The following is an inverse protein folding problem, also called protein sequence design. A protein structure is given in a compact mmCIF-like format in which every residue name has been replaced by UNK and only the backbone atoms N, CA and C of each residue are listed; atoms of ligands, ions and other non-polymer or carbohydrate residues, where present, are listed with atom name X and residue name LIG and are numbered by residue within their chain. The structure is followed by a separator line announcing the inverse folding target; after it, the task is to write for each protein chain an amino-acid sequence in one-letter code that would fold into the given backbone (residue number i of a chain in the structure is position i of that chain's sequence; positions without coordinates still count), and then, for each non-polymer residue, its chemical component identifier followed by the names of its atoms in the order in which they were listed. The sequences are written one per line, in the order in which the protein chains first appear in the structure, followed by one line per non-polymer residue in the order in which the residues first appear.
data_IF_357511174600
#
_entry.id   IF_357511174600
#
_cell.length_a   1.000
_cell.length_b   1.000
_cell.length_c   1.000
_cell.angle_alpha   90.00
_cell.angle_beta   90.00
_cell.angle_gamma   90.00
#
_symmetry.space_group_name_H-M   'P 1'
#
loop_
_entity.id
_entity.type
_entity.pdbx_description
1 polymer ?
#
# COMPACT_ATOMS: atom_id res chain seq x y z
N UNK A 1 9.50 26.20 17.14
CA UNK A 1 8.87 27.40 17.10
C UNK A 1 8.47 28.09 15.76
N UNK A 2 7.44 28.55 15.55
CA UNK A 2 6.97 29.07 14.35
C UNK A 2 7.35 30.96 13.98
N UNK A 3 7.91 31.22 13.63
CA UNK A 3 8.07 32.63 13.23
C UNK A 3 7.29 33.33 11.80
N UNK A 4 6.09 33.91 12.18
CA UNK A 4 5.50 34.87 11.17
C UNK A 4 6.66 35.60 10.36
N UNK A 5 6.50 35.36 9.00
CA UNK A 5 7.46 36.40 8.66
C UNK A 5 5.76 37.34 7.62
N UNK A 6 5.27 38.38 7.86
CA UNK A 6 4.42 39.48 6.86
C UNK A 6 5.31 39.62 5.76
N UNK A 7 4.90 38.93 4.25
CA UNK A 7 4.81 39.73 3.38
C UNK A 7 4.88 38.87 2.19
N UNK A 8 3.21 38.73 1.40
CA UNK A 8 2.88 37.70 0.38
C UNK A 8 2.17 36.12 1.26
N UNK A 9 1.30 36.08 0.93
CA UNK A 9 0.29 34.52 1.77
C UNK A 9 1.26 33.10 1.33
N UNK A 10 2.37 33.22 1.03
CA UNK A 10 3.14 31.81 1.09
C UNK A 10 3.69 31.08 1.96
N UNK A 11 2.97 30.53 2.42
CA UNK A 11 3.33 29.28 3.69
C UNK A 11 4.95 28.61 3.23
N UNK A 12 5.52 29.10 3.22
CA UNK A 12 7.15 27.98 3.46
C UNK A 12 7.00 27.00 3.89
N UNK A 13 6.12 25.97 3.47
CA UNK A 13 6.62 24.54 3.41
C UNK A 13 8.10 24.29 3.33
N UNK A 14 8.44 24.29 4.54
CA UNK A 14 9.98 23.81 4.41
C UNK A 14 9.83 22.68 3.82
N UNK A 15 11.25 22.12 2.11
CA UNK A 15 11.25 21.02 2.04
C UNK A 15 11.51 20.24 3.09
N UNK A 16 10.96 18.89 3.00
CA UNK A 16 11.53 18.05 4.29
C UNK A 16 12.28 16.90 3.97
N UNK A 17 13.33 16.16 4.11
CA UNK A 17 14.54 15.67 3.64
C UNK A 17 13.68 14.30 2.88
N UNK A 18 13.91 14.24 1.44
CA UNK A 18 13.72 12.60 0.69
C UNK A 18 14.97 12.30 0.51
N UNK A 19 14.82 10.73 1.10
CA UNK A 19 15.72 9.75 0.77
C UNK A 19 15.43 9.26 -0.71
N UNK A 20 16.32 9.03 -1.36
CA UNK A 20 15.64 7.85 -2.75
C UNK A 20 17.17 7.31 -2.98
N UNK A 21 17.05 6.14 -3.13
CA UNK A 21 18.40 6.02 -3.90
C UNK A 21 17.91 4.54 -5.36
N UNK A 22 19.05 4.69 -6.03
CA UNK A 22 19.07 3.57 -7.02
C UNK A 22 19.92 2.65 -7.10
N UNK A 23 19.61 0.94 -7.21
CA UNK A 23 19.95 0.01 -6.93
C UNK A 23 19.99 -0.60 -8.73
N UNK A 24 21.30 -1.18 -9.07
CA UNK A 24 21.59 -1.47 -9.96
C UNK A 24 21.80 -2.88 -10.48
N UNK A 25 21.11 -3.89 -10.75
CA UNK A 25 21.40 -5.39 -10.96
C UNK A 25 20.68 -6.34 -11.74
N UNK A 26 21.97 -6.90 -12.39
CA UNK A 26 21.48 -7.58 -14.20
C UNK A 26 21.01 -6.69 -14.73
N UNK A 27 19.35 -6.81 -15.52
CA UNK A 27 18.85 -5.98 -16.09
C UNK A 27 17.69 -5.03 -15.57
N UNK A 28 17.58 -5.28 -14.30
CA UNK A 28 16.81 -4.56 -13.58
C UNK A 28 17.61 -3.23 -12.90
N UNK A 29 17.05 -2.22 -13.18
CA UNK A 29 16.95 -1.03 -12.18
C UNK A 29 15.86 -0.21 -10.72
N UNK A 30 16.28 -0.56 -9.72
CA UNK A 30 15.50 -0.52 -8.63
C UNK A 30 15.55 0.87 -7.82
N UNK A 31 14.37 1.29 -7.88
CA UNK A 31 14.39 2.44 -7.48
C UNK A 31 13.57 2.84 -6.32
N UNK A 32 14.00 3.60 -5.11
CA UNK A 32 12.99 4.07 -4.00
C UNK A 32 12.89 5.34 -3.64
N UNK A 33 11.83 6.22 -3.64
CA UNK A 33 11.50 7.11 -2.84
C UNK A 33 11.16 6.82 -1.23
N UNK A 34 11.43 7.82 -0.36
CA UNK A 34 11.15 8.03 0.73
C UNK A 34 10.82 9.48 1.60
N UNK A 35 9.73 9.36 1.95
CA UNK A 35 9.37 11.17 2.17
C UNK A 35 8.59 11.23 3.42
N UNK A 36 7.77 12.55 3.95
CA UNK A 36 7.19 12.77 4.66
C UNK A 36 5.86 12.93 4.66
N UNK A 37 4.86 12.83 5.51
CA UNK A 37 3.66 11.94 5.12
C UNK A 37 2.66 14.04 4.57
N UNK A 38 2.17 13.47 4.10
CA UNK A 38 1.10 14.61 2.81
C UNK A 38 0.55 15.58 4.46
N UNK A 39 0.97 17.21 3.80
CA UNK A 39 0.44 18.01 4.44
C UNK A 39 -0.98 18.22 4.38
N UNK A 40 -1.71 18.49 5.43
CA UNK A 40 -3.14 18.64 5.94
C UNK A 40 -3.86 19.86 5.17
N UNK A 41 -3.15 20.88 4.63
CA UNK A 41 -3.44 22.45 4.03
C UNK A 41 -3.27 22.61 2.74
N UNK A 42 -4.01 22.90 1.99
CA UNK A 42 -3.22 23.46 0.35
C UNK A 42 -2.21 24.45 0.42
N UNK A 43 -1.30 24.26 -0.27
CA UNK A 43 -0.08 25.49 -0.06
C UNK A 43 -0.46 26.71 -1.21
N UNK A 44 -1.18 26.59 -2.04
CA UNK A 44 -2.03 27.47 -2.91
C UNK A 44 -3.05 26.74 -3.86
N UNK A 45 -4.73 27.60 -2.77
CA UNK A 45 -5.84 27.34 -3.29
C UNK A 45 -6.34 27.78 -4.47
N UNK A 46 -5.73 28.70 -5.30
CA UNK A 46 -6.21 29.25 -6.32
C UNK A 46 -5.21 28.75 -7.49
N UNK A 47 -4.25 28.67 -7.28
CA UNK A 47 -3.43 27.47 -8.52
C UNK A 47 -4.11 26.10 -8.52
N UNK A 48 -4.28 25.86 -7.34
CA UNK A 48 -4.85 24.24 -7.53
C UNK A 48 -5.87 24.49 -8.23
N UNK A 49 -6.96 24.97 -8.12
CA UNK A 49 -8.67 25.11 -8.65
C UNK A 49 -8.50 25.47 -9.93
N UNK A 50 -7.38 26.61 -10.62
CA UNK A 50 -7.35 26.92 -11.79
C UNK A 50 -6.54 25.48 -12.76
N UNK A 51 -5.53 25.16 -12.26
CA UNK A 51 -4.64 24.48 -13.17
C UNK A 51 -4.37 23.15 -12.67
N UNK A 52 -5.02 22.32 -12.86
CA UNK A 52 -5.12 20.87 -12.72
C UNK A 52 -3.43 20.22 -12.48
N UNK A 53 -2.26 20.79 -13.57
CA UNK A 53 -1.03 20.50 -14.00
C UNK A 53 -0.24 20.92 -12.54
N UNK A 54 -0.97 22.03 -11.83
CA UNK A 54 0.20 22.64 -10.90
C UNK A 54 -0.69 22.28 -9.28
N UNK A 55 -1.44 21.24 -9.27
CA UNK A 55 -2.00 21.05 -8.06
C UNK A 55 -0.78 20.70 -7.29
N UNK A 56 -1.06 21.02 -5.95
CA UNK A 56 -0.35 20.46 -4.83
C UNK A 56 -0.66 18.91 -4.38
N UNK A 57 0.09 17.63 -4.05
CA UNK A 57 -0.06 16.68 -3.56
C UNK A 57 -1.45 16.68 -2.66
N UNK A 58 -1.83 17.25 -1.89
CA UNK A 58 -2.94 17.26 -0.84
C UNK A 58 -4.34 17.23 -1.64
N UNK A 59 -3.96 18.36 -3.25
CA UNK A 59 -5.50 18.84 -3.64
C UNK A 59 -5.53 17.56 -4.62
N UNK A 60 -4.19 17.06 -5.27
CA UNK A 60 -3.92 15.73 -6.22
C UNK A 60 -4.64 14.81 -5.67
N UNK A 61 -4.27 14.16 -4.49
CA UNK A 61 -5.26 13.05 -3.87
C UNK A 61 -6.58 12.93 -3.51
N UNK A 62 -7.26 14.33 -3.06
CA UNK A 62 -8.56 14.77 -2.53
C UNK A 62 -9.22 14.63 -4.26
N UNK A 63 -8.75 14.87 -5.30
CA UNK A 63 -9.59 15.25 -6.61
C UNK A 63 -9.20 13.97 -7.35
N UNK A 64 -8.20 12.99 -7.41
CA UNK A 64 -8.04 11.66 -7.80
C UNK A 64 -8.52 10.52 -6.51
N UNK A 65 -9.05 10.49 -5.77
CA UNK A 65 -9.44 9.81 -4.63
C UNK A 65 -10.68 10.21 -4.54
N UNK A 66 -11.93 8.99 -4.60
CA UNK A 66 -13.13 9.01 -4.42
C UNK A 66 -13.51 8.59 -2.61
N UNK A 67 -13.04 9.13 -2.05
CA UNK A 67 -12.84 9.07 -0.55
C UNK A 67 -13.41 10.41 -0.02
N UNK A 68 -13.90 10.12 1.40
CA UNK A 68 -14.45 11.26 1.71
C UNK A 68 -13.28 11.77 3.26
N UNK A 69 -12.40 11.50 3.34
CA UNK A 69 -11.45 11.48 4.18
C UNK A 69 -10.12 10.86 3.68
N UNK A 70 -8.94 11.10 4.10
CA UNK A 70 -7.61 10.27 3.67
C UNK A 70 -7.04 9.88 5.08
N UNK A 71 -6.43 8.80 5.09
CA UNK A 71 -6.05 8.10 6.24
C UNK A 71 -5.28 9.37 6.73
N UNK A 72 -4.81 9.19 8.17
CA UNK A 72 -3.96 10.42 9.12
C UNK A 72 -2.85 9.88 8.50
N UNK A 73 -2.24 9.55 7.96
CA UNK A 73 -1.02 9.05 7.87
C UNK A 73 -0.57 8.94 6.08
N UNK A 74 -0.45 9.51 5.34
CA UNK A 74 -0.54 8.90 3.52
C UNK A 74 1.09 9.59 3.57
N UNK A 75 1.92 8.75 2.64
CA UNK A 75 3.34 9.30 2.23
C UNK A 75 2.67 9.48 0.63
N UNK A 76 2.96 10.26 0.51
CA UNK A 76 2.50 10.60 -1.11
C UNK A 76 3.41 10.55 -1.90
N UNK A 77 4.52 10.65 -1.83
CA UNK A 77 5.77 10.16 -2.30
C UNK A 77 6.71 8.98 -1.56
N UNK A 78 6.03 8.41 -1.37
CA UNK A 78 6.91 7.01 -0.93
C UNK A 78 6.56 6.10 -2.04
N UNK A 79 7.41 5.51 -2.83
CA UNK A 79 7.11 4.87 -4.12
C UNK A 79 8.81 3.86 -4.15
N UNK A 80 8.10 2.36 -4.36
CA UNK A 80 9.07 1.49 -5.05
C UNK A 80 8.97 1.27 -6.86
N UNK A 81 9.92 1.23 -7.21
CA UNK A 81 9.73 1.28 -8.65
C UNK A 81 11.04 0.30 -9.44
N UNK A 82 10.82 -1.04 -9.96
CA UNK A 82 11.04 -1.56 -10.42
C UNK A 82 11.24 -1.93 -11.90
N UNK A 83 12.24 -1.53 -12.38
CA UNK A 83 12.43 -1.30 -14.10
C UNK A 83 13.12 -2.38 -14.55
N UNK A 84 13.03 -2.73 -15.63
CA UNK A 84 13.74 -3.75 -16.67
C UNK A 84 14.03 -2.79 -17.45
N UNK A 85 15.18 -3.42 -18.27
CA UNK A 85 16.14 -2.79 -19.34
C UNK A 85 15.12 -2.42 -20.53
N UNK A 86 13.99 -4.21 -20.70
CA UNK A 86 12.95 -4.26 -21.84
C UNK A 86 11.91 -3.39 -22.06
N UNK A 87 12.01 -2.25 -20.64
CA UNK A 87 11.30 -1.13 -20.58
C UNK A 87 9.73 -1.18 -19.93
N UNK A 88 9.69 -2.50 -19.82
CA UNK A 88 9.06 -3.40 -18.54
C UNK A 88 8.97 -2.93 -16.90
N UNK A 89 8.24 -2.58 -16.75
CA UNK A 89 8.10 -2.16 -14.68
C UNK A 89 6.87 -2.65 -13.68
N UNK A 90 7.38 -2.62 -13.07
CA UNK A 90 6.24 -2.69 -11.38
C UNK A 90 6.39 -1.34 -10.59
N UNK A 91 5.73 -0.52 -10.28
CA UNK A 91 5.73 0.77 -9.49
C UNK A 91 4.49 0.38 -8.35
N UNK A 92 4.99 0.34 -7.12
CA UNK A 92 4.31 0.71 -5.64
C UNK A 92 3.84 1.76 -5.32
N UNK A 93 3.20 2.62 -5.32
CA UNK A 93 2.64 3.67 -4.52
C UNK A 93 1.37 3.82 -3.78
N UNK A 94 1.34 5.22 -3.03
CA UNK A 94 0.61 5.42 -2.08
C UNK A 94 -1.07 5.67 -2.87
N UNK A 95 -0.57 6.55 -3.94
CA UNK A 95 -2.44 6.94 -4.74
C UNK A 95 -3.27 5.81 -5.55
N UNK A 96 -2.26 5.14 -5.85
CA UNK A 96 -2.37 3.79 -6.65
C UNK A 96 -3.29 2.58 -5.43
N UNK A 97 -2.50 2.70 -4.44
CA UNK A 97 -3.08 1.85 -3.34
C UNK A 97 -4.51 2.41 -3.17
N UNK A 98 -4.79 3.44 -2.15
CA UNK A 98 -5.77 4.59 -2.13
C UNK A 98 -7.02 4.30 -3.29
N UNK A 99 -6.34 4.44 -4.58
CA UNK A 99 -7.82 4.14 -5.77
C UNK A 99 -8.07 2.41 -5.52
N UNK A 100 -7.45 1.85 -4.76
CA UNK A 100 -7.81 0.42 -5.02
C UNK A 100 -8.63 0.42 -3.50
N UNK A 101 -8.78 0.99 -2.49
CA UNK A 101 -10.14 0.67 -1.36
C UNK A 101 -11.25 0.75 -1.97
N UNK A 102 -11.50 -0.19 -1.52
CA UNK A 102 -13.38 -0.57 -1.56
C UNK A 102 -14.01 0.14 -1.31
N UNK A 103 -14.56 1.35 -2.35
CA UNK A 103 -15.74 2.39 -1.92
C UNK A 103 -16.71 1.84 -2.53
N UNK A 104 -17.58 1.19 -1.30
CA UNK A 104 -19.09 0.98 -1.39
C UNK A 104 -19.46 -0.57 -2.00
N UNK A 105 -18.01 -1.19 -2.52
CA UNK A 105 -18.45 -2.58 -3.18
C UNK A 105 -18.08 -3.51 -2.19
N UNK A 106 -17.58 -3.53 -0.61
CA UNK A 106 -17.51 -4.29 0.10
C UNK A 106 -18.17 -3.60 1.35
N UNK A 107 -19.82 -4.29 0.83
CA UNK A 107 -20.36 -4.26 2.49
C UNK A 107 -19.37 -5.27 3.67
N UNK A 108 -18.78 -4.87 4.67
CA UNK A 108 -18.53 -5.27 5.74
C UNK A 108 -20.05 -6.24 6.13
N UNK A 109 -20.20 -6.82 5.97
CA UNK A 109 -21.23 -8.15 6.46
C UNK A 109 -20.35 -8.58 7.44
N UNK A 110 -19.70 -8.41 8.51
CA UNK A 110 -19.12 -8.76 9.51
C UNK A 110 -20.71 -8.48 10.46
N UNK A 111 -21.06 -9.42 11.14
CA UNK A 111 -22.72 -9.41 11.86
C UNK A 111 -22.12 -8.53 13.14
N UNK A 112 -21.34 -7.66 13.43
CA UNK A 112 -20.91 -6.90 14.24
C UNK A 112 -20.33 -5.47 13.52
N UNK A 113 -21.06 -4.73 12.74
CA UNK A 113 -20.90 -3.70 11.68
C UNK A 113 -22.02 -3.14 12.81
N UNK A 114 -23.18 -3.54 12.78
CA UNK A 114 -24.21 -3.24 13.71
C UNK A 114 -23.65 -2.66 15.24
N UNK A 115 -22.56 -3.78 15.83
CA UNK A 115 -22.12 -2.81 17.14
C UNK A 115 -21.08 -1.89 17.22
N UNK A 116 -20.36 -1.49 16.10
CA UNK A 116 -20.01 -0.61 15.47
C UNK A 116 -20.27 0.73 15.39
N UNK A 117 -21.35 0.90 14.63
CA UNK A 117 -22.66 1.66 14.12
C UNK A 117 -23.24 2.19 15.71
N UNK A 118 -24.02 1.33 16.42
CA UNK A 118 -24.45 1.31 17.78
C UNK A 118 -23.54 1.93 18.89
N UNK A 119 -22.13 2.20 18.54
CA UNK A 119 -21.40 2.75 19.85
C UNK A 119 -21.73 4.23 19.75
N UNK A 120 -22.18 5.09 18.69
CA UNK A 120 -22.32 6.08 18.41
C UNK A 120 -23.42 6.68 18.92
N UNK A 121 -24.00 7.93 20.12
CA UNK A 121 -25.15 8.16 19.77
C UNK A 121 -25.77 9.36 18.79
N UNK A 122 -27.07 8.42 18.28
CA UNK A 122 -27.72 8.83 17.23
C UNK A 122 -28.27 10.55 17.02
N UNK A 123 -27.65 11.15 17.62
CA UNK A 123 -27.85 12.80 16.82
C UNK A 123 -27.29 13.04 16.12
N UNK A 124 -26.08 12.64 15.86
CA UNK A 124 -24.95 13.32 14.88
C UNK A 124 -25.08 12.31 13.32
N UNK A 125 -26.18 11.71 12.75
CA UNK A 125 -26.51 10.64 11.99
C UNK A 125 -27.53 11.48 11.18
N UNK A 126 -27.49 12.64 10.27
CA UNK A 126 -28.05 12.97 9.32
C UNK A 126 -27.10 13.92 7.98
N UNK A 127 -26.13 13.11 7.91
CA UNK A 127 -25.10 13.51 6.79
C UNK A 127 -25.27 11.98 5.75
N UNK A 128 -26.17 12.30 4.86
CA UNK A 128 -25.86 10.89 3.87
C UNK A 128 -24.42 10.82 3.19
N UNK A 129 -23.71 10.30 4.18
CA UNK A 129 -22.61 9.68 3.73
C UNK A 129 -23.00 8.49 2.70
N UNK A 130 -22.05 8.31 1.41
CA UNK A 130 -22.40 7.20 0.72
C UNK A 130 -21.46 5.97 1.81
N UNK A 131 -21.97 4.95 1.81
CA UNK A 131 -21.43 4.07 2.44
C UNK A 131 -19.78 4.07 1.88
N UNK A 132 -19.20 4.27 2.49
CA UNK A 132 -17.75 4.59 2.50
C UNK A 132 -16.61 3.25 3.26
N UNK A 133 -15.75 2.55 2.64
CA UNK A 133 -14.65 1.85 3.65
C UNK A 133 -13.46 2.30 4.39
N UNK A 134 -14.08 3.03 5.64
CA UNK A 134 -13.30 3.89 6.74
C UNK A 134 -12.42 3.24 7.09
N UNK A 135 -12.05 1.72 6.70
CA UNK A 135 -10.59 1.00 6.99
C UNK A 135 -9.67 0.77 6.02
N UNK A 136 -9.53 1.94 4.84
CA UNK A 136 -9.10 1.91 3.78
C UNK A 136 -8.67 0.54 2.97
N UNK A 137 -8.91 -0.44 2.82
CA UNK A 137 -8.72 -2.16 2.60
C UNK A 137 -8.94 -1.72 1.05
N UNK A 138 -7.49 -2.22 0.76
CA UNK A 138 -7.05 -2.03 -0.69
C UNK A 138 -6.51 -3.51 -1.12
N UNK A 139 -7.09 -3.87 -2.44
CA UNK A 139 -6.93 -5.26 -2.90
C UNK A 139 -5.63 -4.61 -4.18
N UNK A 140 -5.05 -3.69 -4.04
CA UNK A 140 -3.71 -2.95 -4.81
C UNK A 140 -2.96 -4.12 -5.20
N UNK A 141 -2.31 -4.73 -6.07
CA UNK A 141 -1.06 -5.94 -6.67
C UNK A 141 -0.05 -5.30 -7.12
N UNK A 142 0.10 -3.88 -6.80
CA UNK A 142 1.23 -3.00 -7.89
C UNK A 142 0.97 -2.68 -9.56
N UNK A 143 1.41 -1.46 -9.75
CA UNK A 143 0.99 -0.70 -11.10
C UNK A 143 2.06 -1.70 -12.13
N UNK A 144 1.59 -2.25 -13.03
CA UNK A 144 2.63 -2.60 -13.83
C UNK A 144 2.49 -1.93 -15.70
N UNK A 145 3.40 -1.69 -15.88
CA UNK A 145 3.26 -0.80 -17.24
C UNK A 145 4.45 -1.27 -18.40
N UNK A 146 4.74 -1.14 -19.21
CA UNK A 146 4.99 -1.34 -20.12
C UNK A 146 4.66 -2.92 -20.96
N UNK A 147 5.39 -3.76 -22.18
CA UNK A 147 4.51 -4.52 -22.80
C UNK A 147 4.98 -5.70 -22.18
N UNK A 148 4.16 -6.50 -21.45
CA UNK A 148 4.24 -8.10 -20.87
C UNK A 148 3.12 -8.92 -21.19
N UNK A 149 3.03 -10.18 -20.75
CA UNK A 149 2.07 -10.95 -21.20
C UNK A 149 2.12 -11.36 -19.66
N UNK A 150 0.80 -10.98 -18.58
CA UNK A 150 0.04 -11.52 -18.00
C UNK A 150 -0.83 -12.85 -17.80
N UNK A 151 -0.61 -14.03 -17.32
CA UNK A 151 -1.35 -15.30 -16.98
C UNK A 151 -1.78 -15.59 -15.71
N UNK A 152 -3.11 -15.95 -15.41
CA UNK A 152 -2.69 -17.34 -14.46
C UNK A 152 -1.73 -18.12 -14.42
N UNK A 153 -1.69 -18.62 -13.14
CA UNK A 153 -0.41 -19.65 -13.09
C UNK A 153 -0.81 -20.46 -11.68
N UNK A 154 -0.76 -22.08 -11.94
CA UNK A 154 -0.89 -22.99 -11.01
C UNK A 154 0.79 -23.14 -9.84
N UNK A 155 2.18 -22.24 -10.72
CA UNK A 155 3.60 -21.96 -10.74
C UNK A 155 3.46 -21.20 -8.79
N UNK A 156 4.24 -21.45 -7.87
CA UNK A 156 4.24 -20.78 -6.75
C UNK A 156 5.69 -20.00 -6.29
N UNK A 157 5.35 -19.07 -5.62
CA UNK A 157 6.53 -18.37 -5.09
C UNK A 157 7.56 -19.82 -4.16
N UNK A 158 8.42 -20.16 -4.57
CA UNK A 158 9.32 -21.43 -3.40
C UNK A 158 9.77 -20.41 -2.59
N UNK A 159 9.01 -20.60 -1.21
CA UNK A 159 8.97 -20.00 0.35
C UNK A 159 10.51 -20.19 0.59
N UNK A 160 10.76 -21.48 0.33
CA UNK A 160 12.15 -22.47 0.94
C UNK A 160 13.19 -21.99 0.15
N UNK A 161 13.59 -21.25 -0.97
CA UNK A 161 14.45 -20.66 -1.40
C UNK A 161 14.54 -19.27 -0.65
N UNK A 162 13.57 -18.51 -0.17
CA UNK A 162 13.83 -17.39 0.13
C UNK A 162 13.66 -17.32 1.63
N UNK A 163 14.06 -18.37 2.46
CA UNK A 163 15.25 -19.05 3.78
C UNK A 163 16.12 -19.29 3.55
N UNK A 164 16.59 -19.48 1.91
CA UNK A 164 17.89 -19.89 1.86
C UNK A 164 18.99 -17.99 2.30
N UNK A 165 20.02 -18.35 3.20
CA UNK A 165 20.38 -17.46 3.28
C UNK A 165 21.48 -16.77 2.42
N UNK A 166 20.76 -16.81 1.33
CA UNK A 166 21.61 -15.32 0.62
C UNK A 166 21.98 -14.35 1.03
N UNK A 167 23.04 -13.52 0.81
CA UNK A 167 23.60 -12.06 1.38
C UNK A 167 22.60 -11.29 1.16
N UNK A 168 21.67 -10.23 1.77
CA UNK A 168 20.61 -9.28 1.12
C UNK A 168 21.85 -8.17 0.60
N UNK A 169 21.76 -7.98 -0.44
CA UNK A 169 22.43 -6.82 -1.06
C UNK A 169 21.82 -5.64 -0.89
N UNK A 170 20.35 -5.50 -0.97
CA UNK A 170 19.51 -4.36 -1.04
C UNK A 170 18.45 -4.88 -0.42
N UNK A 171 17.70 -3.96 0.83
CA UNK A 171 16.38 -3.78 1.61
C UNK A 171 16.28 -2.19 1.71
N UNK A 172 14.79 -2.59 1.21
CA UNK A 172 14.14 -1.21 1.88
C UNK A 172 12.79 -1.37 2.54
N UNK A 173 12.39 -0.97 3.37
CA UNK A 173 10.64 -0.28 3.81
C UNK A 173 10.43 0.84 3.98
N UNK A 174 9.27 0.56 2.88
CA UNK A 174 8.00 2.16 2.62
C UNK A 174 6.99 1.53 3.19
N UNK A 175 6.31 3.03 3.93
CA UNK A 175 4.95 3.07 4.24
C UNK A 175 4.40 3.89 3.45
N UNK A 176 3.05 3.35 2.94
CA UNK A 176 2.30 4.29 2.29
C UNK A 176 1.28 5.15 2.75
N UNK A 177 0.77 4.24 3.15
CA UNK A 177 -0.20 4.97 4.01
C UNK A 177 -0.44 4.39 5.85
N UNK A 178 -0.92 4.83 6.69
CA UNK A 178 -1.63 4.20 7.78
C UNK A 178 -2.41 5.15 8.78
N UNK A 179 -3.51 4.55 9.38
CA UNK A 179 -4.83 5.45 10.02
C UNK A 179 -4.89 4.33 11.58
N UNK A 180 -4.97 5.05 12.82
CA UNK A 180 -5.48 4.81 13.91
C UNK A 180 -6.94 4.22 13.93
N UNK A 181 -7.74 4.05 13.07
CA UNK A 181 -8.99 4.31 13.06
C UNK A 181 -9.78 4.97 14.25
N UNK A 182 -9.39 6.20 14.50
CA UNK A 182 -9.84 7.13 15.61
C UNK A 182 -9.90 6.11 16.95
N UNK A 183 -8.61 5.36 17.52
CA UNK A 183 -7.97 4.95 18.45
C UNK A 183 -8.80 3.43 18.32
N UNK A 184 -9.57 2.86 17.41
CA UNK A 184 -10.10 1.63 17.38
C UNK A 184 -9.50 0.27 16.67
N UNK A 185 -7.96 0.94 16.34
CA UNK A 185 -7.34 -0.15 15.63
C UNK A 185 -5.94 0.33 14.63
N UNK A 186 -5.77 -0.44 14.05
CA UNK A 186 -4.65 -0.01 12.55
C UNK A 186 -4.97 -0.70 11.61
N UNK A 187 -5.26 0.76 10.47
CA UNK A 187 -4.97 0.34 9.48
C UNK A 187 -4.00 0.96 8.20
N UNK A 188 -3.19 -0.09 7.84
CA UNK A 188 -1.60 0.29 7.27
C UNK A 188 -1.22 -0.43 6.06
N UNK A 189 -0.57 0.52 4.99
CA UNK A 189 -0.38 -0.42 3.82
C UNK A 189 1.53 -0.32 3.42
N UNK A 190 2.17 -1.15 3.90
CA UNK A 190 3.56 -1.26 3.61
C UNK A 190 3.98 -1.83 2.26
N UNK A 191 5.69 -1.35 2.09
CA UNK A 191 6.19 -2.28 0.90
C UNK A 191 7.11 -2.77 1.65
N UNK A 192 8.56 -4.23 1.61
CA UNK A 192 9.05 -4.21 1.73
C UNK A 192 9.67 -4.75 0.60
N UNK A 193 11.14 -4.66 0.28
CA UNK A 193 11.95 -5.27 -0.85
C UNK A 193 13.21 -6.29 0.30
N UNK A 194 13.37 -7.08 -0.42
CA UNK A 194 15.00 -7.80 -0.78
C UNK A 194 15.36 -7.99 -2.15
N UNK A 195 16.39 -7.58 -1.96
CA UNK A 195 16.98 -7.93 -3.41
C UNK A 195 18.64 -9.11 -2.55
N UNK A 196 18.68 -10.13 -3.45
CA UNK A 196 19.73 -11.12 -3.35
C UNK A 196 20.65 -11.29 -4.25
N UNK A 197 21.66 -11.78 -4.71
CA UNK A 197 22.56 -11.97 -5.96
C UNK A 197 21.63 -12.92 -7.25
N UNK A 198 20.46 -13.56 -7.00
CA UNK A 198 20.14 -14.71 -7.95
C UNK A 198 18.39 -14.40 -8.07
N UNK A 199 18.22 -13.06 -7.51
CA UNK A 199 16.64 -13.31 -7.22
C UNK A 199 16.10 -11.57 -6.13
N UNK A 200 15.27 -10.81 -6.90
CA UNK A 200 14.34 -10.55 -5.74
C UNK A 200 13.16 -10.65 -5.21
N UNK A 201 13.06 -9.82 -3.98
CA UNK A 201 11.22 -10.25 -3.62
C UNK A 201 10.93 -9.04 -3.10
N UNK A 202 9.43 -9.13 -3.22
CA UNK A 202 8.41 -7.95 -2.65
C UNK A 202 7.66 -8.31 -2.32
N UNK A 203 7.34 -7.77 -0.99
CA UNK A 203 5.93 -7.88 -0.01
C UNK A 203 5.22 -6.60 -0.13
N UNK A 204 3.96 -6.60 -0.54
CA UNK A 204 3.15 -5.09 -0.42
C UNK A 204 2.01 -5.77 0.62
N UNK A 205 2.09 -5.40 1.77
CA UNK A 205 1.07 -5.77 3.22
C UNK A 205 0.44 -4.70 3.20
N UNK A 206 -1.01 -4.97 2.78
CA UNK A 206 -2.29 -3.71 3.81
C UNK A 206 -2.72 -5.24 5.13
N UNK A 207 -2.05 -4.57 6.01
CA UNK A 207 -3.18 -4.91 7.46
C UNK A 207 -3.89 -4.23 8.00
N UNK A 208 -5.09 -4.23 8.53
CA UNK A 208 -5.86 -4.37 8.94
C UNK A 208 -6.40 -4.90 9.95
N UNK A 209 -6.35 -4.21 11.49
CA UNK A 209 -6.90 -4.92 12.99
C UNK A 209 -8.17 -3.76 13.64
N UNK A 210 -8.99 -4.22 13.57
CA UNK A 210 -10.03 -3.85 14.62
C UNK A 210 -10.56 -3.79 15.64
N UNK A 211 -10.01 -3.04 16.68
CA UNK A 211 -10.18 -3.87 18.05
C UNK A 211 -11.30 -4.50 18.49
N UNK A 212 -11.34 -5.83 18.62
CA UNK A 212 -12.15 -6.74 19.34
C UNK A 212 -13.11 -6.99 17.80
N UNK A 213 -13.25 -6.84 16.92
CA UNK A 213 -14.01 -7.07 15.93
C UNK A 213 -13.29 -7.98 15.15
N UNK A 214 -12.16 -7.81 14.33
CA UNK A 214 -11.61 -8.49 12.79
C UNK A 214 -10.39 -7.70 12.96
N UNK A 215 -9.24 -8.83 11.96
CA UNK A 215 -8.31 -8.73 11.40
C UNK A 215 -8.47 -9.41 10.05
N UNK A 216 -7.83 -8.32 8.76
CA UNK A 216 -7.44 -8.61 7.63
C UNK A 216 -5.87 -8.44 7.33
N UNK A 217 -5.80 -9.54 6.13
CA UNK A 217 -3.68 -9.15 5.99
C UNK A 217 -4.27 -9.48 4.52
N UNK A 218 -4.08 -8.82 3.56
CA UNK A 218 -3.67 -8.57 2.24
C UNK A 218 -2.37 -8.67 1.50
N UNK A 219 -1.72 -9.52 1.08
CA UNK A 219 -0.44 -9.91 1.03
C UNK A 219 -0.11 -9.57 -0.81
N UNK A 220 0.51 -9.22 -1.33
CA UNK A 220 1.00 -8.92 -2.58
C UNK A 220 2.46 -9.29 -2.73
N UNK A 221 2.72 -10.81 -3.42
CA UNK A 221 3.55 -11.31 -3.20
C UNK A 221 4.68 -11.03 -5.18
N UNK A 222 5.62 -10.33 -4.73
CA UNK A 222 6.40 -10.59 -6.36
C UNK A 222 7.97 -11.14 -5.84
N UNK A 223 8.10 -12.38 -7.28
CA UNK A 223 9.64 -12.46 -6.65
C UNK A 223 9.80 -12.85 -8.01
N UNK A 224 10.90 -12.94 -8.84
CA UNK A 224 11.73 -12.67 -9.77
C UNK A 224 13.37 -13.57 -9.77
N UNK A 225 13.29 -14.35 -9.68
CA UNK A 225 14.75 -15.03 -10.41
C UNK A 225 15.21 -14.92 -11.53
N UNK A 226 16.22 -14.08 -11.47
CA UNK A 226 17.47 -13.69 -12.34
C UNK A 226 17.68 -14.63 -13.65
N UNK A 227 17.52 -15.73 -13.26
CA UNK A 227 17.77 -16.82 -14.29
C UNK A 227 16.75 -17.24 -15.69
N UNK A 228 15.30 -16.66 -14.66
CA UNK A 228 14.07 -16.79 -15.85
C UNK A 228 13.75 -15.44 -16.55
N UNK A 229 12.67 -15.57 -17.29
CA UNK A 229 12.05 -14.43 -18.25
C UNK A 229 10.71 -13.95 -17.59
N UNK A 230 10.32 -14.26 -16.54
CA UNK A 230 9.17 -13.99 -15.64
C UNK A 230 8.52 -13.70 -14.32
N UNK A 231 7.93 -13.22 -14.01
CA UNK A 231 8.22 -12.99 -12.61
C UNK A 231 6.51 -13.52 -12.00
N UNK A 232 6.71 -13.95 -10.87
CA UNK A 232 5.64 -14.46 -10.16
C UNK A 232 4.76 -13.59 -9.45
N UNK A 233 3.56 -13.04 -9.36
CA UNK A 233 2.79 -12.09 -8.69
C UNK A 233 1.78 -13.11 -7.59
N UNK A 234 1.74 -13.56 -6.49
CA UNK A 234 1.00 -14.00 -5.67
C UNK A 234 0.19 -12.98 -5.12
N UNK A 235 -1.17 -12.67 -5.22
CA UNK A 235 -1.85 -11.76 -3.79
C UNK A 235 -2.36 -13.14 -3.18
N UNK A 236 -3.16 -12.73 -1.41
CA UNK A 236 -3.79 -13.26 -1.00
C UNK A 236 -4.48 -12.52 0.23
N UNK A 237 -5.60 -13.06 -0.28
CA UNK A 237 -6.33 -12.10 0.96
C UNK A 237 -6.79 -12.73 2.52
N UNK A 238 -6.57 -12.72 3.16
CA UNK A 238 -7.08 -13.65 4.86
C UNK A 238 -7.85 -13.21 5.65
N UNK A 239 -8.96 -13.11 6.50
CA UNK A 239 -9.47 -12.43 6.91
C UNK A 239 -10.48 -13.30 8.72
N UNK A 240 -10.80 -12.88 9.08
CA UNK A 240 -11.51 -13.36 10.47
C UNK A 240 -11.57 -12.06 11.56
N UNK A 241 -12.70 -12.90 12.56
CA UNK A 241 -13.14 -12.31 13.35
C UNK A 241 -12.37 -12.08 14.49
N UNK A 242 -11.73 -11.50 15.60
CA UNK A 242 -10.83 -11.63 16.64
C UNK A 242 -11.28 -12.94 17.36
N UNK A 243 -12.48 -13.13 17.52
CA UNK A 243 -13.06 -14.24 18.36
C UNK A 243 -12.90 -15.65 18.14
N UNK A 244 -12.38 -15.34 16.58
CA UNK A 244 -12.45 -16.68 15.61
C UNK A 244 -10.82 -17.03 16.15
N UNK A 245 -9.94 -16.92 16.52
CA UNK A 245 -8.30 -16.40 16.94
C UNK A 245 -7.91 -16.84 18.18
N UNK A 246 -7.82 -18.29 18.62
CA UNK A 246 -7.50 -18.41 20.01
C UNK A 246 -6.03 -18.07 20.43
N UNK A 247 -5.64 -16.77 20.38
CA UNK A 247 -3.96 -16.22 20.30
C UNK A 247 -4.07 -15.39 21.38
N UNK A 248 -2.95 -15.01 21.99
CA UNK A 248 -2.51 -14.38 22.87
C UNK A 248 -2.97 -12.53 22.24
N UNK A 249 -3.25 -11.71 22.59
CA UNK A 249 -3.08 -10.16 22.58
C UNK A 249 -1.49 -9.49 21.79
N UNK A 250 -0.82 -10.12 22.51
CA UNK A 250 0.28 -9.98 21.80
C UNK A 250 0.41 -10.59 20.06
N UNK A 251 0.46 -11.28 19.68
CA UNK A 251 0.56 -11.54 18.46
C UNK A 251 -0.54 -10.62 16.80
N UNK A 252 -1.77 -9.74 18.17
CA UNK A 252 -2.71 -9.23 17.36
C UNK A 252 -1.86 -7.86 16.73
N UNK A 253 -0.55 -7.85 17.28
CA UNK A 253 0.24 -6.70 16.44
C UNK A 253 1.23 -6.89 15.48
N UNK A 254 1.57 -8.11 15.26
CA UNK A 254 2.52 -8.36 14.42
C UNK A 254 1.56 -9.86 13.49
N UNK A 255 1.67 -8.65 11.97
CA UNK A 255 1.27 -9.54 11.00
C UNK A 255 1.50 -10.85 10.29
N UNK A 256 3.10 -10.84 10.34
CA UNK A 256 3.63 -11.79 10.46
C UNK A 256 3.44 -13.61 11.29
N UNK A 257 3.21 -13.29 12.47
CA UNK A 257 2.40 -14.07 13.58
C UNK A 257 1.49 -14.48 13.81
N UNK A 258 0.52 -13.73 13.16
CA UNK A 258 -0.86 -13.86 13.20
C UNK A 258 -1.28 -14.31 11.58
N UNK A 259 -0.64 -14.04 10.59
CA UNK A 259 -0.93 -14.38 9.13
C UNK A 259 -1.43 -16.07 9.03
N UNK A 260 -0.13 -16.98 10.05
CA UNK A 260 -0.45 -18.20 9.72
C UNK A 260 -1.60 -18.84 9.96
N UNK A 261 -2.21 -18.34 11.21
CA UNK A 261 -3.69 -18.63 11.91
C UNK A 261 -4.99 -18.04 11.15
N UNK A 262 -5.02 -17.51 10.38
CA UNK A 262 -6.04 -16.32 9.60
C UNK A 262 -6.42 -17.29 8.58
N UNK A 263 -7.67 -17.76 7.99
CA UNK A 263 -7.93 -18.35 7.30
C UNK A 263 -8.16 -17.91 5.91
N UNK A 264 -7.15 -18.14 4.74
CA UNK A 264 -7.46 -18.04 3.40
C UNK A 264 -8.73 -17.45 3.00
N UNK A 265 -8.81 -16.63 1.85
CA UNK A 265 -10.39 -16.16 1.51
C UNK A 265 -10.53 -15.98 0.17
N UNK A 266 -9.06 -15.15 -0.29
CA UNK A 266 -9.14 -15.25 -1.75
C UNK A 266 -7.50 -15.51 -2.03
N UNK A 267 -7.07 -16.20 -3.38
CA UNK A 267 -5.60 -16.05 -3.76
C UNK A 267 -6.03 -15.87 -5.18
N UNK A 268 -4.88 -14.82 -5.56
CA UNK A 268 -4.72 -15.64 -7.11
C UNK A 268 -3.20 -15.35 -7.38
N UNK A 269 -2.86 -15.83 -8.68
CA UNK A 269 -1.69 -16.12 -8.96
C UNK A 269 -1.50 -15.80 -10.35
N UNK A 270 -0.53 -15.31 -10.43
CA UNK A 270 0.01 -14.64 -11.78
C UNK A 270 1.46 -15.14 -12.31
N UNK A 271 1.77 -14.99 -13.39
CA UNK A 271 2.81 -15.28 -14.22
C UNK A 271 2.75 -13.97 -15.38
N UNK A 272 3.87 -12.84 -14.75
CA UNK A 272 4.07 -11.84 -16.35
C UNK A 272 5.41 -12.14 -16.59
N UNK A 273 4.98 -12.73 -17.89
CA UNK A 273 6.03 -12.58 -18.55
C UNK A 273 7.03 -11.53 -19.54
N UNK A 274 8.51 -11.51 -19.19
CA UNK A 274 8.85 -9.61 -20.05
C UNK A 274 9.40 -10.41 -21.46
N UNK A 275 9.39 -9.50 -22.20
CA UNK A 275 9.66 -9.69 -23.78
C UNK A 275 11.12 -9.50 -23.84
N UNK A 276 12.08 -10.68 -24.34
CA UNK A 276 12.86 -10.27 -25.26
C UNK A 276 13.60 -9.21 -25.20
N UNK A 277 14.74 -8.02 -24.87
CA UNK A 277 15.13 -7.17 -25.22
C UNK A 277 15.88 -7.27 -26.58
N UNK A 278 15.15 -6.47 -27.57
CA UNK A 278 15.69 -6.52 -28.94
C UNK A 278 17.17 -5.67 -28.76
N UNK A 279 18.28 -6.49 -29.54
CA UNK A 279 19.32 -5.96 -29.25
C UNK A 279 19.23 -5.01 -30.40
#
# INVERSE_FOLDING_TARGET
MCTVNNDKGEIEIYRLPVNAEEYVINDWTIKYTKSHILHSICANTETCSSKPEERCLLCLYNNELELPHLPEMVFPNNKLNLNHKSGFSVEFNALDALKSVSNGKQSIKVAHSDAWKDSRAPENLEEKIKPFDWTFSSDYRGYVSGESSLEETEERINIEKLKEKEKILFYQELMLYEDELHDNGISSCTIKIRVMPSSFFVLLRFFLRVDNVMVRINDTRVFHDFSTNYILREYTNKECGVKDLNLPLTVFGDPNALSPHMPLRTSIFEKITIPSVQS
#
